data_IF_412149435008
#
_entry.id   IF_412149435008
#
_cell.length_a   1.000
_cell.length_b   1.000
_cell.length_c   1.000
_cell.angle_alpha   90.00
_cell.angle_beta   90.00
_cell.angle_gamma   90.00
#
_symmetry.space_group_name_H-M   'P 1'
#
loop_
_entity.id
_entity.type
_entity.pdbx_description
1 polymer ?
#
# COMPACT_ATOMS: atom_id res chain seq x y z
N UNK A 1 7.13 2.61 -16.38
CA UNK A 1 6.91 2.94 -15.26
C UNK A 1 5.70 3.82 -15.14
N UNK A 2 4.35 2.85 -14.34
CA UNK A 2 3.07 3.44 -14.51
C UNK A 2 3.01 3.96 -12.91
N UNK A 3 2.33 5.21 -12.88
CA UNK A 3 1.91 6.26 -12.00
C UNK A 3 0.74 5.70 -11.68
N UNK A 4 0.30 5.81 -10.09
CA UNK A 4 -1.28 5.31 -9.88
C UNK A 4 -1.20 6.49 -8.75
N UNK A 5 -2.37 7.00 -8.74
CA UNK A 5 -2.74 8.06 -7.99
C UNK A 5 -3.68 7.09 -7.00
N UNK A 6 -3.74 7.23 -5.50
CA UNK A 6 -4.71 6.62 -4.81
C UNK A 6 -5.01 7.62 -3.55
N UNK A 7 -6.33 7.57 -3.56
CA UNK A 7 -6.86 8.57 -2.43
C UNK A 7 -6.86 7.95 -0.98
N UNK A 8 -5.55 8.60 0.30
CA UNK A 8 -5.41 7.30 1.06
C UNK A 8 -6.76 7.04 2.10
N UNK A 9 -7.58 8.17 2.22
CA UNK A 9 -9.02 7.90 2.62
C UNK A 9 -10.05 6.92 2.26
N UNK A 10 -10.18 7.06 1.29
CA UNK A 10 -10.72 6.27 -0.02
C UNK A 10 -10.62 4.77 0.18
N UNK A 11 -9.48 4.84 0.17
CA UNK A 11 -8.59 3.50 -0.09
C UNK A 11 -8.63 2.23 1.18
N UNK A 12 -8.54 3.06 2.37
CA UNK A 12 -8.85 2.89 3.62
C UNK A 12 -10.32 1.96 3.89
N UNK A 13 -11.22 3.15 3.54
CA UNK A 13 -12.29 2.82 3.54
C UNK A 13 -12.98 1.71 2.86
N UNK A 14 -12.65 1.61 1.14
CA UNK A 14 -12.33 0.31 0.50
C UNK A 14 -12.16 -1.30 0.86
N UNK A 15 -10.67 -0.75 1.61
CA UNK A 15 -10.14 -2.07 2.42
C UNK A 15 -11.06 -2.58 3.50
N UNK A 16 -11.87 -1.24 4.05
CA UNK A 16 -12.63 -2.19 5.82
C UNK A 16 -14.04 -2.78 4.69
N UNK A 17 -14.57 -2.06 3.52
CA UNK A 17 -16.13 -2.30 3.00
C UNK A 17 -15.76 -3.62 2.16
N UNK A 18 -14.51 -3.85 1.91
CA UNK A 18 -14.40 -5.38 1.04
C UNK A 18 -13.61 -6.30 2.09
N UNK A 19 -13.82 -6.11 3.33
CA UNK A 19 -12.54 -6.71 4.24
C UNK A 19 -11.48 -7.60 4.01
N UNK A 20 -10.06 -6.63 3.15
CA UNK A 20 -9.04 -6.77 2.64
C UNK A 20 -8.44 -6.14 3.19
N UNK A 21 -7.18 -6.87 2.96
CA UNK A 21 -5.72 -6.40 3.61
C UNK A 21 -5.37 -5.11 1.79
N UNK A 22 -4.54 -4.42 2.26
CA UNK A 22 -3.63 -3.31 1.18
C UNK A 22 -2.76 -4.88 0.61
N UNK A 23 -2.18 -5.39 0.79
CA UNK A 23 -1.36 -5.97 0.14
C UNK A 23 -2.13 -6.85 -0.62
N UNK A 24 -3.15 -7.54 -0.58
CA UNK A 24 -4.24 -8.07 -0.58
C UNK A 24 -4.23 -8.06 -2.63
N UNK A 25 -4.62 -6.23 -2.05
CA UNK A 25 -5.16 -5.61 -3.34
C UNK A 25 -3.85 -5.29 -4.10
N UNK A 26 -2.74 -5.13 -3.76
CA UNK A 26 -1.34 -4.87 -4.29
C UNK A 26 -1.06 -6.17 -4.81
N UNK A 27 -1.20 -7.25 -4.59
CA UNK A 27 -1.07 -8.40 -5.12
C UNK A 27 -1.91 -8.47 -6.34
N UNK A 28 -3.23 -7.97 -6.11
CA UNK A 28 -3.90 -8.23 -7.97
C UNK A 28 -3.82 -7.37 -8.88
N UNK A 29 -3.00 -6.21 -8.32
CA UNK A 29 -2.29 -5.16 -9.04
C UNK A 29 -0.56 -5.52 -9.53
N UNK A 30 -0.16 -6.63 -9.57
CA UNK A 30 0.96 -7.35 -9.70
C UNK A 30 0.48 -7.59 -11.20
N UNK A 31 1.34 -7.40 -12.20
CA UNK A 31 0.64 -7.79 -13.59
C UNK A 31 2.47 -8.18 -14.90
N UNK A 32 3.39 -8.10 -14.13
CA UNK A 32 4.99 -8.20 -14.03
C UNK A 32 5.77 -6.64 -14.77
N UNK A 33 4.52 -5.24 -14.86
CA UNK A 33 5.16 -4.32 -14.87
C UNK A 33 5.21 -3.36 -12.72
N UNK A 34 6.81 -2.87 -12.46
CA UNK A 34 6.36 -1.67 -11.42
C UNK A 34 5.58 -0.70 -11.64
N UNK A 35 4.85 -0.53 -10.61
CA UNK A 35 4.15 0.78 -10.44
C UNK A 35 4.24 1.21 -9.62
N UNK A 36 4.69 2.91 -9.61
CA UNK A 36 4.18 3.75 -8.34
C UNK A 36 3.16 3.98 -8.31
N UNK A 37 2.36 4.01 -6.56
CA UNK A 37 1.75 3.99 -6.07
C UNK A 37 1.74 5.41 -5.26
N UNK A 38 0.73 6.72 -5.65
CA UNK A 38 1.10 7.89 -4.85
C UNK A 38 -0.20 7.68 -3.71
N UNK A 39 -0.05 7.60 -2.86
CA UNK A 39 -1.11 7.88 -1.75
C UNK A 39 -0.98 9.55 -1.45
N UNK A 40 -2.45 9.78 -1.81
CA UNK A 40 -3.19 11.30 -1.32
C UNK A 40 -3.85 11.52 -0.36
N UNK A 41 -3.59 12.18 0.20
CA UNK A 41 -4.91 13.28 1.02
C UNK A 41 -6.12 13.84 -0.02
N UNK A 42 -7.15 14.01 0.78
CA UNK A 42 -8.31 14.30 -0.07
C UNK A 42 -7.79 15.88 -0.49
N UNK A 43 -6.69 16.48 0.16
CA UNK A 43 -6.69 17.41 -0.51
C UNK A 43 -5.13 17.43 -1.87
N UNK A 44 -5.77 16.28 -2.16
CA UNK A 44 -4.56 15.90 -3.30
C UNK A 44 -3.03 15.92 -2.94
N UNK A 45 -2.50 16.30 -1.74
CA UNK A 45 -1.11 16.46 -1.00
C UNK A 45 -1.32 14.81 -0.79
N UNK A 46 0.45 14.42 -1.39
CA UNK A 46 1.43 13.21 -1.57
C UNK A 46 1.73 13.03 0.38
N UNK A 47 0.78 12.41 0.71
CA UNK A 47 1.30 11.59 1.85
C UNK A 47 2.63 10.32 2.14
N UNK A 48 2.54 9.52 0.97
CA UNK A 48 3.48 8.76 1.24
C UNK A 48 3.27 7.93 -0.64
N UNK A 49 4.72 7.25 -1.06
CA UNK A 49 4.45 6.82 -2.20
C UNK A 49 5.34 5.14 -1.85
N UNK A 50 4.56 4.77 -2.78
CA UNK A 50 5.02 3.08 -2.33
C UNK A 50 5.03 2.52 -3.62
N UNK A 51 6.64 1.88 -4.21
CA UNK A 51 6.66 1.22 -5.50
C UNK A 51 5.99 -0.14 -5.68
N UNK A 52 4.85 -0.63 -5.98
CA UNK A 52 4.88 -2.14 -6.37
C UNK A 52 5.51 -2.58 -7.28
N UNK A 53 5.97 -3.53 -6.71
CA UNK A 53 6.90 -4.78 -7.23
C UNK A 53 6.37 -5.32 -8.49
N UNK A 54 7.25 -5.36 -9.20
CA UNK A 54 6.96 -6.50 -10.41
C UNK A 54 6.25 -8.12 -10.57
N UNK A 55 6.59 -8.29 -8.88
CA UNK A 55 6.84 -10.03 -8.43
C UNK A 55 6.07 -9.61 -7.57
N UNK A 56 5.50 -11.00 -7.32
CA UNK A 56 5.01 -10.95 -5.43
C UNK A 56 5.66 -11.52 -4.37
N UNK A 57 6.81 -12.24 -4.91
CA UNK A 57 7.93 -12.55 -3.94
C UNK A 57 7.94 -11.12 -3.07
N UNK A 58 8.68 -10.00 -3.59
CA UNK A 58 9.13 -8.97 -3.55
C UNK A 58 8.33 -7.96 -2.59
N UNK A 59 6.75 -8.48 -3.20
CA UNK A 59 5.78 -7.65 -1.85
C UNK A 59 5.44 -8.59 -1.17
N UNK A 60 5.31 -10.01 -0.98
CA UNK A 60 5.85 -10.45 0.48
C UNK A 60 6.91 -10.46 1.31
N UNK A 61 7.93 -10.07 0.88
CA UNK A 61 9.39 -9.64 1.51
C UNK A 61 8.90 -8.19 2.12
N UNK A 62 8.42 -6.89 1.21
CA UNK A 62 7.84 -5.64 1.93
C UNK A 62 6.68 -5.95 2.69
N UNK A 63 5.79 -6.94 2.68
CA UNK A 63 4.79 -7.20 3.49
C UNK A 63 5.75 -7.11 5.03
N UNK A 64 6.87 -8.31 4.67
CA UNK A 64 6.87 -8.73 6.27
C UNK A 64 7.52 -7.72 7.12
N UNK A 65 8.67 -7.11 6.25
CA UNK A 65 9.63 -6.15 6.87
C UNK A 65 8.71 -4.56 7.04
N UNK A 66 7.14 -4.32 6.48
CA UNK A 66 6.31 -3.38 7.09
C UNK A 66 5.86 -4.08 8.04
N UNK A 67 5.12 -4.92 8.54
CA UNK A 67 4.74 -5.73 9.66
C UNK A 67 5.23 -5.44 10.78
N UNK A 68 7.03 -5.78 10.06
CA UNK A 68 7.74 -5.62 11.54
C UNK A 68 8.05 -4.57 12.05
N UNK A 69 7.85 -2.98 11.24
CA UNK A 69 8.46 -1.91 11.34
C UNK A 69 7.46 -0.80 11.65
N UNK A 70 5.47 -1.60 11.66
CA UNK A 70 4.69 -1.22 12.02
C UNK A 70 4.13 -1.56 13.32
N UNK A 71 4.25 -2.41 13.46
CA UNK A 71 3.66 -3.38 14.80
C UNK A 71 4.51 -2.94 16.13
N UNK A 72 6.31 -2.02 15.47
CA UNK A 72 6.75 -1.44 16.56
C UNK A 72 6.35 -0.23 16.58
N UNK A 73 5.36 0.51 15.57
CA UNK A 73 4.92 1.97 15.69
C UNK A 73 3.48 1.85 16.31
N UNK A 74 2.89 1.01 15.99
CA UNK A 74 1.39 0.47 16.65
C UNK A 74 1.81 0.70 18.82
N UNK A 75 2.39 -0.01 18.38
CA UNK A 75 2.92 -0.72 20.12
C UNK A 75 3.26 0.97 20.95
N UNK A 76 3.64 2.30 20.42
CA UNK A 76 4.08 3.54 20.80
C UNK A 76 2.80 4.21 21.07
N UNK A 77 1.54 3.86 20.34
CA UNK A 77 0.00 4.49 20.46
C UNK A 77 -0.90 3.94 21.50
N UNK A 78 0.03 3.93 22.61
CA UNK A 78 -1.12 3.80 23.55
C UNK A 78 -0.82 4.37 24.84
#
# INVERSE_FOLDING_TARGET
MKKIEIKAEQFFELLKLKDTSMWSVFAQMIDGEEKEIIFLDNEEKILFNYILPSNPEKLEEDRKEFSKQFSDKLSTIN
#
